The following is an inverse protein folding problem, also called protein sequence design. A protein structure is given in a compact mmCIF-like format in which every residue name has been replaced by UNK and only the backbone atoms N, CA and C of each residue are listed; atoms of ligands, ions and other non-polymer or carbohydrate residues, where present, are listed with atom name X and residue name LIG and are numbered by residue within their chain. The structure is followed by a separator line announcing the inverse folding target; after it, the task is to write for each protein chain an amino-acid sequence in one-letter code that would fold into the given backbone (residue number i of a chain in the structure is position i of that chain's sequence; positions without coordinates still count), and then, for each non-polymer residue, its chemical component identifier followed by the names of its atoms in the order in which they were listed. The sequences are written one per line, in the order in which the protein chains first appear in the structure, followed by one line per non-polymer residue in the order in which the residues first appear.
data_IF_310921961814
#
_entry.id   IF_310921961814
#
_cell.length_a   1.000
_cell.length_b   1.000
_cell.length_c   1.000
_cell.angle_alpha   90.00
_cell.angle_beta   90.00
_cell.angle_gamma   90.00
#
_symmetry.space_group_name_H-M   'P 1'
#
loop_
_entity.id
_entity.type
_entity.pdbx_description
1 polymer ?
#
# COMPACT_ATOMS: atom_id res chain seq x y z
N UNK A 1 -16.60 19.89 6.00
CA UNK A 1 -16.03 19.47 7.47
C UNK A 1 -14.88 18.52 7.35
N UNK A 2 -15.36 17.47 5.98
CA UNK A 2 -15.19 16.13 5.81
C UNK A 2 -12.97 16.22 5.38
N UNK A 3 -13.00 17.71 4.69
CA UNK A 3 -11.48 17.74 4.53
C UNK A 3 -10.81 18.34 5.33
N UNK A 4 -11.03 18.98 6.00
CA UNK A 4 -10.29 19.42 7.21
C UNK A 4 -9.91 18.64 8.03
N UNK A 5 -10.48 17.25 8.48
CA UNK A 5 -10.14 16.09 9.35
C UNK A 5 -9.04 14.94 8.28
N UNK A 6 -9.19 14.76 7.22
CA UNK A 6 -8.14 14.09 6.19
C UNK A 6 -7.17 14.92 6.40
N UNK A 7 -6.78 16.57 6.10
CA UNK A 7 -5.67 17.36 5.79
C UNK A 7 -4.56 16.89 7.19
N UNK A 8 -5.82 16.88 8.51
CA UNK A 8 -4.97 16.65 9.45
C UNK A 8 -4.10 15.59 10.14
N UNK A 9 -4.62 14.30 9.09
CA UNK A 9 -3.76 12.91 9.28
C UNK A 9 -2.93 13.14 8.14
N UNK A 10 -2.64 13.12 7.30
CA UNK A 10 -1.82 13.48 5.99
C UNK A 10 -1.00 14.78 6.69
N UNK A 11 -0.96 15.69 7.20
CA UNK A 11 -0.11 16.41 7.43
C UNK A 11 0.88 16.03 9.14
N UNK A 12 -0.14 15.12 9.76
CA UNK A 12 0.64 14.28 10.72
C UNK A 12 1.62 13.04 10.20
N UNK A 13 1.27 12.75 8.80
CA UNK A 13 2.06 11.55 8.48
C UNK A 13 3.35 12.23 7.73
N UNK A 14 2.85 13.70 7.12
CA UNK A 14 4.35 14.08 6.77
C UNK A 14 4.64 14.86 7.14
N UNK A 15 4.44 15.68 8.54
CA UNK A 15 5.16 15.58 9.56
C UNK A 15 6.44 14.92 10.26
N UNK A 16 5.71 13.37 10.47
CA UNK A 16 6.75 12.62 11.02
C UNK A 16 8.09 12.42 9.90
N UNK A 17 7.51 11.87 8.27
CA UNK A 17 8.49 11.84 7.40
C UNK A 17 9.87 13.05 7.59
N UNK A 18 9.14 14.77 7.44
CA UNK A 18 9.99 15.54 7.56
C UNK A 18 10.70 15.44 8.59
N UNK A 19 10.50 14.66 10.26
CA UNK A 19 11.41 14.24 10.94
C UNK A 19 12.05 13.35 10.88
N UNK A 20 12.16 12.51 10.25
CA UNK A 20 13.21 11.27 9.77
C UNK A 20 13.87 12.03 8.77
N UNK A 21 13.10 12.99 8.08
CA UNK A 21 14.52 13.47 7.21
C UNK A 21 15.43 14.60 7.79
N UNK A 22 14.87 15.50 9.18
CA UNK A 22 15.77 16.05 10.22
C UNK A 22 16.74 15.22 10.66
N UNK A 23 16.29 13.75 11.04
CA UNK A 23 16.93 12.90 11.48
C UNK A 23 18.09 12.16 11.31
N UNK A 24 18.33 12.31 9.96
CA UNK A 24 19.03 11.71 8.71
C UNK A 24 18.73 10.27 8.31
N UNK A 25 17.12 9.59 8.80
CA UNK A 25 17.09 8.29 8.26
C UNK A 25 16.43 8.41 6.90
N UNK A 26 16.30 9.50 6.50
CA UNK A 26 15.60 9.53 5.25
C UNK A 26 16.87 10.58 4.54
N UNK A 27 16.32 10.11 2.94
CA UNK A 27 17.25 11.39 2.01
C UNK A 27 16.87 12.46 1.60
N UNK A 28 15.90 11.77 1.01
CA UNK A 28 15.04 12.76 0.34
C UNK A 28 13.56 12.77 0.39
N UNK A 29 12.92 13.71 0.91
CA UNK A 29 11.18 13.97 1.02
C UNK A 29 10.62 14.91 -0.16
N UNK A 30 9.93 14.00 -1.24
CA UNK A 30 8.76 15.32 -2.34
C UNK A 30 7.49 14.59 -1.72
N UNK A 31 7.16 15.94 -1.55
CA UNK A 31 5.86 16.06 -1.04
C UNK A 31 4.51 16.20 -2.65
N UNK A 32 3.72 15.85 -2.79
CA UNK A 32 2.87 15.45 -4.32
C UNK A 32 3.72 15.40 -5.50
N UNK A 33 4.25 14.48 -5.94
CA UNK A 33 5.06 13.97 -6.77
C UNK A 33 4.78 14.43 -8.19
N UNK A 34 5.20 15.03 -9.08
CA UNK A 34 4.51 15.68 -10.52
C UNK A 34 4.06 14.53 -11.36
N UNK A 35 3.16 14.88 -11.99
CA UNK A 35 2.98 13.90 -13.13
C UNK A 35 2.64 12.47 -12.53
N UNK A 36 3.28 10.89 -13.47
CA UNK A 36 2.78 9.94 -13.13
C UNK A 36 3.57 9.18 -11.89
N UNK A 37 4.35 10.15 -11.58
CA UNK A 37 5.00 9.89 -10.76
C UNK A 37 4.19 10.13 -8.88
N UNK A 38 3.59 10.85 -9.22
CA UNK A 38 2.59 11.19 -8.11
C UNK A 38 1.10 10.46 -7.94
N UNK A 39 1.06 9.65 -9.09
CA UNK A 39 -0.47 9.12 -9.29
C UNK A 39 -0.46 8.03 -7.95
N UNK A 40 -1.58 8.55 -7.33
CA UNK A 40 -1.90 7.59 -6.25
C UNK A 40 -1.04 7.49 -5.20
N UNK A 41 -0.13 8.71 -5.08
CA UNK A 41 0.43 8.89 -3.60
C UNK A 41 0.51 10.40 -3.39
N UNK A 42 0.63 10.85 -2.47
CA UNK A 42 0.95 11.53 -1.14
C UNK A 42 2.41 12.56 -1.37
N UNK A 43 3.25 11.39 -1.07
CA UNK A 43 4.15 11.91 -0.70
C UNK A 43 5.75 10.31 -1.40
N UNK A 44 6.45 11.07 -1.82
CA UNK A 44 7.52 9.98 -2.02
C UNK A 44 8.68 10.31 -1.11
N UNK A 45 9.36 9.40 -0.58
CA UNK A 45 10.85 9.50 0.03
C UNK A 45 11.57 8.15 -0.52
N UNK A 46 13.45 8.55 -0.23
CA UNK A 46 14.53 7.51 -0.55
C UNK A 46 14.60 7.64 0.86
N UNK A 47 14.83 6.35 1.41
CA UNK A 47 15.67 5.51 2.49
C UNK A 47 16.39 4.68 2.06
N UNK A 48 17.93 4.73 2.11
CA UNK A 48 19.16 3.81 1.82
C UNK A 48 18.72 3.35 0.53
N UNK A 49 18.78 4.35 -0.46
CA UNK A 49 18.42 3.60 -1.43
C UNK A 49 17.17 3.32 -1.95
N UNK A 50 16.23 2.79 -1.43
CA UNK A 50 14.69 2.19 -1.53
C UNK A 50 14.31 3.60 -1.64
N UNK A 51 13.66 3.69 -2.89
CA UNK A 51 12.26 4.75 -2.62
C UNK A 51 10.85 3.73 -2.28
N UNK A 52 10.13 4.64 -1.42
CA UNK A 52 9.21 4.72 -0.81
C UNK A 52 7.84 5.51 -1.50
N UNK A 53 6.73 5.17 -2.12
CA UNK A 53 5.61 5.94 -2.62
C UNK A 53 4.43 5.57 -1.27
N UNK A 54 4.34 6.70 -0.79
CA UNK A 54 3.63 6.33 0.68
C UNK A 54 1.97 7.11 0.02
N UNK A 55 1.20 6.58 0.35
CA UNK A 55 -0.46 6.94 -0.04
C UNK A 55 -1.26 6.88 1.31
N UNK A 56 -1.81 8.02 1.88
CA UNK A 56 -2.50 8.36 3.10
C UNK A 56 -3.61 8.47 3.16
N UNK A 57 -4.38 7.52 3.46
CA UNK A 57 -6.15 7.90 3.55
C UNK A 57 -6.46 7.68 5.20
N UNK A 58 -7.53 8.58 5.17
CA UNK A 58 -8.86 8.65 6.34
C UNK A 58 -9.95 7.35 5.87
N UNK A 59 -9.67 6.61 7.02
CA UNK A 59 -11.18 6.35 6.58
C UNK A 59 -12.39 6.99 7.36
N UNK A 60 -13.39 7.65 6.10
CA UNK A 60 -14.32 7.97 7.44
C UNK A 60 -15.29 6.88 8.24
N UNK A 61 -15.84 7.37 9.30
CA UNK A 61 -16.49 6.93 10.76
C UNK A 61 -17.11 6.28 10.80
N UNK A 62 -17.33 5.24 9.90
CA UNK A 62 -18.64 4.35 9.71
C UNK A 62 -17.98 3.13 9.39
N UNK A 63 -17.08 2.91 8.91
CA UNK A 63 -16.01 1.44 8.64
C UNK A 63 -15.33 1.10 9.52
N UNK A 64 -15.17 -0.36 9.74
CA UNK A 64 -14.28 -0.69 10.55
C UNK A 64 -12.83 -1.26 10.29
N UNK A 65 -12.60 -0.55 9.44
CA UNK A 65 -12.02 -1.25 8.39
C UNK A 65 -11.56 -1.05 7.04
N UNK A 66 -10.47 -1.33 6.11
CA UNK A 66 -10.30 -1.73 4.72
C UNK A 66 -10.34 -3.42 4.36
N UNK A 67 -11.39 -2.87 3.38
CA UNK A 67 -11.83 -4.42 2.94
C UNK A 67 -10.72 -4.45 1.12
N UNK A 68 -10.54 -5.94 1.22
CA UNK A 68 -9.73 -5.98 -0.16
C UNK A 68 -10.23 -5.06 -1.33
N UNK A 69 -11.72 -5.78 -1.40
CA UNK A 69 -12.39 -5.17 -2.65
C UNK A 69 -12.24 -3.91 -2.90
N UNK A 70 -12.73 -3.12 -1.21
CA UNK A 70 -12.82 -1.51 -1.66
C UNK A 70 -11.43 -1.29 -1.93
N UNK A 71 -10.24 -1.60 -1.33
CA UNK A 71 -8.74 -1.08 -1.77
C UNK A 71 -8.44 -1.22 -3.34
N UNK A 72 -9.23 -2.60 -4.04
CA UNK A 72 -9.06 -2.57 -5.29
C UNK A 72 -10.29 -1.42 -6.04
N UNK A 73 -11.27 -1.18 -5.63
CA UNK A 73 -12.01 -0.36 -6.35
C UNK A 73 -11.40 1.04 -6.13
N UNK A 74 -11.00 1.14 -5.10
CA UNK A 74 -10.21 2.80 -5.27
C UNK A 74 -8.81 2.71 -5.59
N UNK A 75 -8.27 2.02 -6.53
CA UNK A 75 -7.08 1.83 -7.24
C UNK A 75 -5.75 1.83 -6.15
N UNK A 76 -5.98 1.34 -4.82
CA UNK A 76 -4.69 0.85 -4.29
C UNK A 76 -3.57 -0.30 -4.97
N UNK A 77 -4.56 -0.96 -4.96
CA UNK A 77 -4.58 -2.43 -5.21
C UNK A 77 -3.46 -2.03 -6.19
N UNK A 78 -3.84 -1.26 -7.44
CA UNK A 78 -3.64 -1.39 -8.43
C UNK A 78 -2.08 -0.11 -8.67
N UNK A 79 -2.40 0.97 -7.95
CA UNK A 79 -1.09 1.24 -7.20
C UNK A 79 0.06 0.83 -7.13
N UNK A 80 -0.18 0.02 -5.88
CA UNK A 80 1.09 -0.50 -5.05
C UNK A 80 1.44 -1.69 -6.35
N UNK A 81 1.21 -2.37 -7.04
CA UNK A 81 1.37 -2.75 -7.73
C UNK A 81 2.37 -2.19 -9.03
N UNK A 82 1.86 -1.07 -9.56
CA UNK A 82 2.77 -0.20 -10.84
C UNK A 82 4.10 0.42 -9.85
N UNK A 83 3.79 0.77 -8.40
CA UNK A 83 4.83 1.64 -8.07
C UNK A 83 6.26 0.41 -7.25
N UNK A 84 5.49 -1.11 -7.29
CA UNK A 84 6.56 -1.66 -6.87
C UNK A 84 7.33 -2.97 -7.21
N UNK A 85 6.53 -2.14 -9.05
CA UNK A 85 7.21 -2.92 -10.45
C UNK A 85 8.64 -2.76 -10.20
N UNK A 86 9.46 -1.75 -9.59
CA UNK A 86 10.88 -1.79 -9.39
C UNK A 86 11.37 -2.39 -8.62
N UNK A 87 12.69 -3.29 -8.57
CA UNK A 87 13.19 -3.85 -7.70
C UNK A 87 13.29 -2.65 -6.11
N UNK A 88 13.92 -1.74 -6.32
CA UNK A 88 14.32 -0.57 -5.27
C UNK A 88 13.15 0.04 -5.10
N UNK A 89 11.86 -0.34 -4.83
CA UNK A 89 10.71 0.51 -4.47
C UNK A 89 9.50 -0.05 -3.57
N UNK A 90 9.25 0.55 -3.16
CA UNK A 90 7.98 0.19 -2.08
C UNK A 90 6.85 1.05 -2.02
N UNK A 91 5.80 0.40 -1.90
CA UNK A 91 4.95 1.23 -1.67
C UNK A 91 3.89 0.99 -0.08
N UNK A 92 3.62 2.60 0.41
CA UNK A 92 3.21 2.25 1.79
C UNK A 92 1.83 3.01 1.46
N UNK A 93 1.00 1.97 2.48
CA UNK A 93 -0.39 2.41 2.46
C UNK A 93 -0.70 2.70 4.17
N UNK A 94 -0.52 4.19 4.20
CA UNK A 94 -0.88 4.29 5.78
C UNK A 94 -2.51 5.30 5.75
N UNK A 95 -2.71 4.06 6.95
CA UNK A 95 -4.22 4.64 7.30
C UNK A 95 -4.76 4.40 8.89
N UNK A 96 -5.48 5.16 9.32
CA UNK A 96 -5.65 5.41 10.54
C UNK A 96 -6.67 4.17 10.81
N UNK A 97 -7.20 3.53 10.17
CA UNK A 97 -8.10 2.10 10.09
C UNK A 97 -7.12 0.97 9.65
N UNK A 98 -7.64 -0.29 10.26
CA UNK A 98 -7.26 -1.40 9.56
C UNK A 98 -7.03 -1.84 8.33
N UNK A 99 -6.72 -2.85 7.52
CA UNK A 99 -6.86 -3.62 6.30
C UNK A 99 -6.78 -4.94 6.94
N UNK A 100 -7.89 -5.55 7.37
CA UNK A 100 -7.02 -6.84 7.82
C UNK A 100 -7.36 -7.86 7.21
N UNK A 101 -7.74 -7.68 6.38
CA UNK A 101 -7.71 -9.06 5.67
C UNK A 101 -6.25 -9.27 4.20
N UNK A 102 -6.12 -7.90 4.01
CA UNK A 102 -4.52 -7.20 3.58
C UNK A 102 -3.31 -8.35 4.36
N UNK A 103 -3.74 -7.90 5.95
CA UNK A 103 -2.72 -8.03 7.02
C UNK A 103 -2.54 -9.07 7.01
N UNK A 104 -3.85 -10.03 7.34
CA UNK A 104 -3.69 -11.44 7.68
C UNK A 104 -3.11 -11.92 6.55
N UNK A 105 -2.62 -11.54 5.52
CA UNK A 105 -1.63 -12.10 4.32
C UNK A 105 -0.43 -11.82 4.14
N UNK A 106 -0.23 -10.39 4.48
CA UNK A 106 1.21 -9.91 4.64
C UNK A 106 1.96 -10.71 5.45
N UNK A 107 1.68 -10.70 6.98
CA UNK A 107 2.13 -11.41 7.80
C UNK A 107 2.54 -12.74 7.50
N UNK A 108 1.69 -13.79 7.16
CA UNK A 108 3.33 -14.73 6.92
C UNK A 108 3.53 -14.37 5.50
N UNK A 109 3.56 -14.08 4.63
CA UNK A 109 4.04 -13.65 3.10
C UNK A 109 5.73 -12.83 3.76
N UNK A 110 5.83 -12.17 5.24
CA UNK A 110 7.04 -11.90 5.70
C UNK A 110 7.89 -12.75 6.08
N UNK A 111 8.05 -13.78 6.19
CA UNK A 111 8.09 -14.98 6.58
C UNK A 111 8.96 -15.76 5.72
N UNK A 112 8.92 -15.16 4.13
CA UNK A 112 10.18 -15.73 3.06
C UNK A 112 9.83 -17.35 2.89
N UNK A 113 8.58 -17.53 2.81
CA UNK A 113 8.20 -18.89 2.55
C UNK A 113 7.69 -19.12 1.01
N UNK A 114 7.88 -20.16 0.38
CA UNK A 114 7.46 -20.32 -1.08
C UNK A 114 6.07 -20.46 -1.70
N UNK A 115 5.24 -19.83 -2.30
CA UNK A 115 4.13 -19.89 -2.65
C UNK A 115 3.78 -20.77 -2.97
N UNK A 116 4.04 -21.83 -2.47
CA UNK A 116 3.44 -23.19 -2.36
C UNK A 116 3.66 -23.40 -0.93
N UNK A 117 4.21 -23.45 -0.26
CA UNK A 117 4.30 -23.42 1.78
C UNK A 117 3.67 -22.66 2.13
N UNK A 118 3.21 -21.23 1.39
CA UNK A 118 2.03 -20.00 1.48
C UNK A 118 0.32 -20.90 1.49
N UNK A 119 0.43 -20.97 0.04
CA UNK A 119 -0.82 -21.64 -0.26
C UNK A 119 -1.04 -23.27 0.54
N UNK A 120 -0.22 -23.73 0.70
CA UNK A 120 -0.43 -24.83 1.85
C UNK A 120 -0.99 -24.68 3.32
N UNK A 121 -0.03 -24.01 3.92
CA UNK A 121 0.37 -23.92 5.12
C UNK A 121 -0.52 -22.53 5.76
N UNK A 122 -0.98 -21.78 5.27
CA UNK A 122 -1.42 -20.48 5.49
C UNK A 122 -2.99 -19.80 5.02
N UNK A 123 -3.34 -20.24 3.62
CA UNK A 123 -4.74 -20.18 2.95
C UNK A 123 -5.27 -21.08 3.54
N UNK A 124 -5.52 -20.98 5.04
CA UNK A 124 -6.88 -21.54 5.70
C UNK A 124 -7.98 -20.59 6.42
N UNK A 125 -9.24 -20.77 6.20
CA UNK A 125 -10.21 -20.28 6.63
C UNK A 125 -10.46 -18.68 6.14
N UNK A 126 -10.25 -17.62 7.00
CA UNK A 126 -10.57 -15.98 6.63
C UNK A 126 -9.19 -15.70 5.81
N UNK A 127 -8.08 -16.04 5.87
CA UNK A 127 -7.14 -16.11 5.02
C UNK A 127 -7.13 -16.48 3.49
N UNK A 128 -7.64 -17.80 3.66
CA UNK A 128 -8.28 -18.29 2.02
C UNK A 128 -9.25 -17.52 0.88
N UNK A 129 -10.09 -16.74 2.32
CA UNK A 129 -11.25 -15.87 1.59
C UNK A 129 -10.38 -14.60 0.97
N UNK A 130 -9.51 -13.83 2.16
CA UNK A 130 -8.85 -12.76 1.85
C UNK A 130 -7.70 -13.28 0.32
N UNK A 131 -6.87 -14.22 0.47
CA UNK A 131 -6.54 -14.43 -0.93
C UNK A 131 -7.16 -14.47 -2.64
N UNK A 132 -8.26 -14.90 -1.87
CA UNK A 132 -9.48 -15.30 -3.27
C UNK A 132 -9.52 -14.14 -4.03
N UNK A 133 -10.18 -12.93 -2.93
CA UNK A 133 -10.68 -11.81 -2.93
C UNK A 133 -9.38 -10.46 -3.61
N UNK A 134 -7.81 -10.65 -3.06
CA UNK A 134 -6.78 -10.63 -3.41
C UNK A 134 -6.48 -10.72 -5.06
N UNK A 135 -6.43 -12.18 -5.33
CA UNK A 135 -6.47 -12.93 -6.69
C UNK A 135 -7.51 -11.95 -7.67
N UNK A 136 -8.92 -12.41 -7.41
CA UNK A 136 -10.14 -11.44 -7.59
C UNK A 136 -9.71 -9.58 -8.49
N UNK A 137 -9.14 -9.09 -7.46
CA UNK A 137 -8.62 -7.51 -7.69
C UNK A 137 -7.49 -7.25 -8.71
N UNK A 138 -6.71 -8.66 -8.26
CA UNK A 138 -4.99 -8.47 -8.96
C UNK A 138 -5.07 -8.61 -10.63
N UNK A 139 -5.91 -10.06 -10.58
CA UNK A 139 -6.05 -11.09 -12.06
C UNK A 139 -5.71 -9.94 -13.36
N UNK A 140 -6.80 -9.17 -13.00
CA UNK A 140 -6.73 -8.04 -14.08
C UNK A 140 -5.50 -7.10 -14.55
N UNK A 141 -4.79 -6.79 -14.05
CA UNK A 141 -3.64 -5.77 -13.58
C UNK A 141 -2.42 -6.99 -14.15
N UNK A 142 -2.30 -8.51 -13.60
CA UNK A 142 -1.31 -9.73 -13.88
C UNK A 142 -1.77 -9.98 -15.43
N UNK A 143 -3.16 -10.09 -16.04
CA UNK A 143 -3.20 -10.31 -17.11
C UNK A 143 -2.90 -8.79 -17.90
N UNK A 144 -3.40 -7.77 -17.78
CA UNK A 144 -2.28 -6.23 -18.52
C UNK A 144 -0.83 -6.71 -18.59
N UNK A 145 -0.41 -7.03 -17.50
CA UNK A 145 1.11 -6.57 -17.24
C UNK A 145 2.04 -8.16 -18.16
N UNK A 146 1.53 -9.17 -18.06
CA UNK A 146 1.89 -10.26 -18.77
C UNK A 146 1.60 -10.57 -20.15
N UNK A 147 0.00 -9.77 -20.40
CA UNK A 147 -0.30 -9.87 -21.85
C UNK A 147 -0.09 -8.71 -23.21
N UNK A 148 1.06 -7.86 -22.56
CA UNK A 148 1.86 -6.53 -23.29
C UNK A 148 3.05 -6.99 -23.72
N UNK A 149 3.58 -8.16 -24.13
CA UNK A 149 4.79 -9.03 -24.83
C UNK A 149 4.54 -9.44 -26.23
#
# INVERSE_FOLDING_TARGET
LSEKYGNRYEGKWIARCLAELLAEEVEVVRLEPPGEEGEGCELRLKRRGTIEYHQVKRQHSLQQGWTIPELGRRGVLRTAFEKTAGADSKYVFASSVSAGGLEELIEPARQRVSLSEFRKEYLKGSRGQAWKDLLREWRPQLVAALGGG
#
